data_IF_102150186711
#
_entry.id   IF_102150186711
#
_cell.length_a   1.000
_cell.length_b   1.000
_cell.length_c   1.000
_cell.angle_alpha   90.00
_cell.angle_beta   90.00
_cell.angle_gamma   90.00
#
_symmetry.space_group_name_H-M   'P 1'
#
loop_
_entity.id
_entity.type
_entity.pdbx_description
1 polymer ?
#
# COMPACT_ATOMS: atom_id res chain seq x y z
N UNK A 1 -11.49 16.53 14.00
CA UNK A 1 -10.47 15.31 13.52
C UNK A 1 -11.84 14.70 12.81
N UNK A 2 -12.12 14.17 11.63
CA UNK A 2 -13.33 14.04 10.77
C UNK A 2 -12.57 12.19 11.24
N UNK A 3 -13.71 11.52 11.35
CA UNK A 3 -14.08 9.78 11.06
C UNK A 3 -13.90 9.52 10.45
N UNK A 4 -12.50 8.03 10.27
CA UNK A 4 -11.62 7.46 9.20
C UNK A 4 -12.95 7.09 8.22
N UNK A 5 -12.77 7.54 7.11
CA UNK A 5 -14.06 6.75 5.76
C UNK A 5 -13.47 5.30 5.63
N UNK A 6 -13.86 4.45 5.87
CA UNK A 6 -13.61 2.90 5.60
C UNK A 6 -14.02 3.00 4.44
N UNK A 7 -14.99 3.17 3.33
CA UNK A 7 -15.27 2.88 2.12
C UNK A 7 -13.98 3.44 1.21
N UNK A 8 -14.06 2.99 -0.11
CA UNK A 8 -13.08 3.81 -0.85
C UNK A 8 -13.52 5.22 -1.62
N UNK A 9 -12.45 6.23 -1.21
CA UNK A 9 -13.01 7.58 -1.57
C UNK A 9 -12.04 8.23 -2.49
N UNK A 10 -12.32 8.51 -3.86
CA UNK A 10 -10.68 9.35 -4.33
C UNK A 10 -10.55 10.83 -3.27
N UNK A 11 -11.23 11.44 -2.71
CA UNK A 11 -11.38 12.83 -1.89
C UNK A 11 -10.96 12.20 -0.81
N UNK A 12 -11.00 11.04 0.06
CA UNK A 12 -10.14 11.15 1.11
C UNK A 12 -8.90 10.68 0.87
N UNK A 13 -8.87 9.37 -0.21
CA UNK A 13 -7.54 9.29 -1.12
C UNK A 13 -6.66 10.65 -1.19
N UNK A 14 -6.88 11.84 -1.61
CA UNK A 14 -6.33 12.65 -2.28
C UNK A 14 -5.75 13.48 -1.08
N UNK A 15 -6.70 13.84 -0.34
CA UNK A 15 -6.58 14.23 0.84
C UNK A 15 -5.54 13.35 1.29
N UNK A 16 -5.08 12.13 2.00
CA UNK A 16 -4.29 11.34 2.26
C UNK A 16 -3.02 11.55 1.53
N UNK A 17 -3.28 11.34 0.42
CA UNK A 17 -1.84 11.39 -0.33
C UNK A 17 -1.05 12.86 -0.43
N UNK A 18 -2.11 13.87 -0.61
CA UNK A 18 -1.39 15.05 -0.13
C UNK A 18 -0.45 15.01 1.34
N UNK A 19 -1.35 14.85 2.68
CA UNK A 19 -0.68 14.73 3.64
C UNK A 19 0.61 13.78 4.01
N UNK A 20 0.72 12.80 3.06
CA UNK A 20 2.01 11.83 2.92
C UNK A 20 3.04 12.56 2.13
N UNK A 21 2.75 13.61 1.02
CA UNK A 21 4.04 14.15 0.62
C UNK A 21 4.36 15.20 1.20
N UNK A 22 3.38 16.48 2.01
CA UNK A 22 3.26 17.45 2.78
C UNK A 22 4.23 16.70 3.79
N UNK A 23 3.77 15.38 4.86
CA UNK A 23 5.17 14.91 5.79
C UNK A 23 6.55 14.74 5.33
N UNK A 24 6.50 14.21 3.95
CA UNK A 24 8.18 13.64 3.35
C UNK A 24 8.95 15.28 2.74
N UNK A 25 8.09 16.52 2.49
CA UNK A 25 8.60 17.51 2.02
C UNK A 25 9.16 18.26 3.44
N UNK A 26 8.26 18.30 4.90
CA UNK A 26 8.70 18.91 5.57
C UNK A 26 9.61 18.16 6.49
N UNK A 27 10.09 16.52 6.30
CA UNK A 27 11.17 16.15 6.72
C UNK A 27 12.14 16.29 6.04
N UNK A 28 12.21 15.99 4.70
CA UNK A 28 13.37 16.51 3.58
C UNK A 28 14.09 18.26 4.06
N UNK A 29 12.98 18.91 4.85
CA UNK A 29 13.37 20.55 4.74
C UNK A 29 14.34 20.53 6.34
N UNK A 30 13.35 19.47 7.37
CA UNK A 30 14.51 19.57 8.55
C UNK A 30 15.88 18.14 8.70
N UNK A 31 15.88 17.72 7.81
CA UNK A 31 17.36 16.83 7.14
C UNK A 31 18.06 18.08 6.81
N UNK A 32 17.29 18.92 5.68
CA UNK A 32 18.39 19.86 4.74
C UNK A 32 19.15 21.31 6.19
N UNK A 33 17.92 21.31 7.00
CA UNK A 33 18.62 22.27 8.05
C UNK A 33 19.68 21.55 9.02
N UNK A 34 19.15 20.40 9.41
CA UNK A 34 20.00 19.70 10.36
C UNK A 34 21.63 19.65 9.86
N UNK A 35 21.69 19.31 7.69
CA UNK A 35 22.91 19.09 8.24
C UNK A 35 23.71 20.15 7.16
N UNK A 36 22.94 21.46 7.22
CA UNK A 36 23.46 22.66 6.55
C UNK A 36 24.84 23.17 6.89
N UNK A 37 25.54 22.44 8.33
CA UNK A 37 27.24 22.90 8.39
C UNK A 37 27.99 21.72 7.43
N UNK A 38 27.51 20.71 7.57
CA UNK A 38 27.86 19.15 6.66
C UNK A 38 28.10 19.59 4.78
N UNK A 39 26.84 19.97 4.46
CA UNK A 39 26.99 20.69 2.78
C UNK A 39 26.41 21.62 2.46
N UNK A 40 27.09 23.09 2.36
CA UNK A 40 26.64 24.61 2.18
C UNK A 40 25.55 24.79 0.91
N UNK A 41 25.97 23.60 -0.19
CA UNK A 41 25.33 23.84 -1.16
C UNK A 41 23.50 22.87 -1.02
N UNK A 42 23.25 22.06 0.07
CA UNK A 42 22.50 21.49 0.03
C UNK A 42 21.17 22.14 0.53
N UNK A 43 21.16 23.49 0.91
CA UNK A 43 19.98 24.25 1.24
C UNK A 43 19.62 24.73 -0.37
N UNK A 44 20.38 25.02 -0.94
CA UNK A 44 20.00 25.88 -2.50
C UNK A 44 19.95 24.71 -3.06
N UNK A 45 20.17 23.36 -3.31
CA UNK A 45 19.59 22.23 -4.04
C UNK A 45 18.33 21.79 -4.01
N UNK A 46 17.87 21.70 -2.76
CA UNK A 46 16.54 21.70 -2.03
C UNK A 46 15.69 22.47 -2.52
N UNK A 47 15.82 24.06 -2.37
CA UNK A 47 15.21 25.32 -2.62
C UNK A 47 15.21 24.82 -4.35
N UNK A 48 16.02 24.85 -5.33
CA UNK A 48 15.90 25.19 -6.54
C UNK A 48 15.20 24.04 -7.05
N UNK A 49 15.28 22.36 -5.94
CA UNK A 49 14.09 21.39 -6.45
C UNK A 49 12.69 21.85 -6.13
N UNK A 50 12.68 22.57 -4.61
CA UNK A 50 11.27 22.85 -4.32
C UNK A 50 10.60 23.41 -5.17
N UNK A 51 11.12 24.31 -6.14
CA UNK A 51 10.87 25.42 -6.98
C UNK A 51 10.44 25.18 -8.38
N UNK A 52 10.82 24.14 -8.66
CA UNK A 52 10.54 22.72 -9.94
C UNK A 52 9.31 22.25 -9.59
N UNK A 53 8.83 22.57 -8.78
CA UNK A 53 7.47 21.58 -8.85
C UNK A 53 6.45 21.85 -8.27
N UNK A 54 5.31 21.89 -9.01
CA UNK A 54 3.98 22.30 -8.99
C UNK A 54 3.37 22.24 -7.50
N UNK A 55 2.45 22.85 -6.80
CA UNK A 55 1.61 22.91 -5.89
C UNK A 55 1.05 21.59 -5.30
N UNK A 56 1.13 20.80 -4.58
CA UNK A 56 0.57 19.52 -4.27
C UNK A 56 1.46 18.03 -5.44
N UNK A 57 2.50 18.27 -6.02
CA UNK A 57 2.66 17.78 -6.96
C UNK A 57 3.03 16.10 -5.94
N UNK A 58 2.81 15.27 -6.71
CA UNK A 58 3.21 13.63 -6.45
C UNK A 58 4.73 13.51 -6.45
N UNK A 59 5.50 12.69 -5.80
CA UNK A 59 6.70 11.87 -6.35
C UNK A 59 6.76 10.40 -6.22
N UNK A 60 7.43 9.85 -7.10
CA UNK A 60 7.52 8.86 -7.53
C UNK A 60 7.78 7.89 -6.08
N UNK A 61 7.61 6.64 -6.12
CA UNK A 61 7.77 5.90 -4.83
C UNK A 61 9.41 5.73 -4.48
N UNK A 62 10.14 5.97 -5.72
CA UNK A 62 11.45 5.63 -5.22
C UNK A 62 12.12 7.03 -4.98
N UNK A 63 11.34 7.97 -4.44
CA UNK A 63 12.15 9.22 -3.67
C UNK A 63 11.25 8.53 -2.39
N UNK A 64 10.28 7.95 -1.75
CA UNK A 64 10.00 7.51 -0.25
C UNK A 64 11.35 6.47 -0.10
N UNK A 65 11.36 5.62 -1.08
CA UNK A 65 12.64 4.62 -0.65
C UNK A 65 13.93 5.12 -0.33
N UNK A 66 14.00 6.37 -1.43
CA UNK A 66 15.43 6.94 -1.18
C UNK A 66 15.27 7.56 0.00
N UNK A 67 14.52 8.26 0.50
CA UNK A 67 14.47 9.19 1.90
C UNK A 67 14.87 8.42 2.96
N UNK A 68 14.44 6.91 3.23
CA UNK A 68 14.24 6.17 4.30
C UNK A 68 15.72 5.61 4.21
N UNK A 69 16.27 5.42 2.86
CA UNK A 69 17.84 4.87 3.32
C UNK A 69 18.31 5.98 3.35
N UNK A 70 18.16 7.44 3.09
CA UNK A 70 19.18 8.30 3.60
C UNK A 70 18.92 8.50 5.35
N UNK A 71 17.89 7.94 5.23
CA UNK A 71 17.58 8.28 7.01
C UNK A 71 18.13 7.29 8.15
N UNK A 72 18.24 5.90 7.28
CA UNK A 72 19.06 5.03 8.13
C UNK A 72 20.61 4.83 7.56
N UNK A 73 21.10 6.08 6.62
CA UNK A 73 22.03 6.06 6.76
C UNK A 73 22.97 6.80 7.35
N UNK A 74 22.22 8.21 8.16
CA UNK A 74 22.00 9.32 8.91
C UNK A 74 22.27 8.33 10.64
N UNK A 75 21.28 8.23 10.52
CA UNK A 75 21.55 7.31 11.54
C UNK A 75 22.64 6.26 12.22
N UNK A 76 22.98 5.66 11.03
CA UNK A 76 24.26 4.77 11.33
C UNK A 76 25.39 6.35 10.87
N UNK A 77 25.62 7.12 11.09
CA UNK A 77 26.65 8.30 11.38
C UNK A 77 27.56 8.17 9.86
N UNK A 78 26.93 7.72 9.02
CA UNK A 78 27.37 7.94 7.50
C UNK A 78 26.75 8.68 6.72
N UNK A 79 27.36 10.04 6.96
CA UNK A 79 26.69 11.43 6.54
C UNK A 79 26.78 11.84 5.24
N UNK A 80 27.91 10.88 4.59
CA UNK A 80 28.54 11.10 2.91
C UNK A 80 27.12 10.38 2.43
N UNK A 81 27.22 9.19 2.42
CA UNK A 81 25.89 8.70 1.82
C UNK A 81 24.75 9.00 1.93
N UNK A 82 24.02 9.80 3.20
CA UNK A 82 23.16 10.31 3.22
C UNK A 82 22.84 11.40 2.52
N UNK A 83 23.68 12.50 2.63
CA UNK A 83 23.92 13.90 1.68
C UNK A 83 24.06 13.15 -0.05
N UNK A 84 24.57 12.29 -0.18
CA UNK A 84 24.41 11.74 -1.64
C UNK A 84 22.88 11.39 -2.51
N UNK A 85 22.07 10.92 -1.23
CA UNK A 85 20.81 10.03 -1.32
C UNK A 85 20.09 11.58 -1.48
N UNK A 86 19.90 12.33 -0.64
CA UNK A 86 19.25 13.31 -0.39
C UNK A 86 19.76 14.00 -2.06
N UNK A 87 20.84 14.56 -2.51
CA UNK A 87 21.35 14.91 -3.96
C UNK A 87 20.44 14.49 -4.90
N UNK A 88 20.20 12.99 -4.74
CA UNK A 88 19.76 12.10 -6.12
C UNK A 88 18.21 12.39 -5.39
N UNK A 89 17.56 13.01 -4.55
CA UNK A 89 15.97 12.90 -4.70
C UNK A 89 15.81 14.32 -5.13
N UNK A 90 16.87 15.56 -4.61
CA UNK A 90 16.62 16.95 -5.45
C UNK A 90 16.74 16.76 -6.98
N UNK A 91 17.25 15.31 -7.78
CA UNK A 91 16.87 15.59 -8.92
C UNK A 91 15.57 14.69 -9.53
N UNK A 92 15.06 14.05 -8.68
CA UNK A 92 13.48 14.00 -9.24
C UNK A 92 12.45 14.99 -9.48
N UNK A 93 11.91 14.77 -10.45
CA UNK A 93 10.22 15.35 -11.03
C UNK A 93 9.16 14.46 -10.45
N UNK A 94 8.06 15.82 -10.32
CA UNK A 94 6.96 15.05 -9.92
C UNK A 94 6.46 13.70 -10.72
N UNK A 95 6.04 12.71 -10.38
CA UNK A 95 5.24 11.55 -10.69
C UNK A 95 3.97 12.43 -11.68
N UNK A 96 4.08 11.33 -12.39
CA UNK A 96 2.76 11.72 -13.57
C UNK A 96 1.66 11.36 -13.10
N UNK A 97 0.41 12.04 -13.20
CA UNK A 97 -1.21 11.42 -12.72
C UNK A 97 -1.42 10.00 -13.27
N UNK A 98 -2.02 9.49 -12.39
CA UNK A 98 -2.74 7.94 -12.91
C UNK A 98 -2.10 6.67 -12.65
N UNK A 99 -2.14 5.41 -12.19
CA UNK A 99 -1.57 4.19 -12.22
C UNK A 99 -0.93 3.89 -13.08
N UNK A 100 0.52 3.63 -13.14
CA UNK A 100 1.03 2.75 -14.06
C UNK A 100 1.57 1.61 -13.87
N UNK A 101 1.49 0.43 -15.14
CA UNK A 101 1.84 -0.82 -14.91
C UNK A 101 3.03 -1.17 -15.06
N UNK A 102 4.28 -1.37 -14.62
CA UNK A 102 5.47 -1.37 -14.55
C UNK A 102 6.20 -2.77 -14.01
N UNK A 103 7.06 -3.20 -15.00
CA UNK A 103 8.14 -4.83 -14.40
C UNK A 103 9.43 -4.24 -14.17
N UNK A 104 9.61 -5.19 -12.91
CA UNK A 104 10.32 -4.99 -12.33
C UNK A 104 11.43 -5.60 -13.23
N UNK A 105 12.81 -4.98 -13.41
CA UNK A 105 13.69 -4.98 -14.14
C UNK A 105 13.86 -3.90 -15.78
N UNK A 106 13.24 -4.39 -16.79
CA UNK A 106 12.99 -3.25 -17.89
C UNK A 106 12.76 -2.04 -17.37
N UNK A 107 11.66 -1.50 -16.52
CA UNK A 107 11.46 -0.25 -16.77
C UNK A 107 11.85 0.69 -15.34
N UNK A 108 12.92 0.01 -14.86
CA UNK A 108 13.44 0.60 -13.62
C UNK A 108 14.82 0.33 -13.87
N UNK A 109 15.38 1.42 -13.56
CA UNK A 109 16.88 1.82 -13.10
C UNK A 109 17.28 1.08 -12.51
N UNK A 110 18.65 0.50 -12.35
CA UNK A 110 19.68 -0.12 -11.56
C UNK A 110 19.58 0.27 -10.08
N UNK A 111 19.36 1.42 -10.00
CA UNK A 111 18.88 2.15 -8.65
C UNK A 111 17.70 1.96 -7.70
N UNK A 112 16.48 1.97 -8.48
CA UNK A 112 15.58 2.00 -7.85
C UNK A 112 15.19 0.58 -8.35
N UNK A 113 14.93 -0.46 -8.81
CA UNK A 113 15.31 -1.98 -8.52
C UNK A 113 15.64 -2.20 -7.14
N UNK A 114 17.10 -1.63 -7.01
CA UNK A 114 17.78 -2.14 -5.78
C UNK A 114 16.73 -1.58 -4.43
N UNK A 115 15.89 -0.36 -4.59
CA UNK A 115 14.92 0.52 -3.49
C UNK A 115 13.43 -0.65 -3.59
N UNK A 116 13.61 -1.05 -4.51
CA UNK A 116 12.40 -2.08 -4.43
C UNK A 116 12.53 -3.50 -4.11
N UNK A 117 13.79 -3.79 -4.41
CA UNK A 117 13.97 -5.04 -4.14
C UNK A 117 13.99 -5.25 -2.29
N UNK A 118 14.68 -3.97 -2.06
CA UNK A 118 14.94 -4.14 -0.48
C UNK A 118 13.91 -4.04 0.05
N UNK A 119 12.82 -3.11 -0.18
CA UNK A 119 11.60 -2.64 0.64
C UNK A 119 10.21 -3.39 0.23
N UNK A 120 10.03 -4.03 -0.80
CA UNK A 120 9.05 -4.89 -1.38
C UNK A 120 9.45 -6.34 -0.79
N UNK A 121 10.52 -6.45 -0.70
CA UNK A 121 11.54 -7.93 -0.46
C UNK A 121 11.39 -8.07 1.32
N UNK A 122 11.36 -6.98 1.66
CA UNK A 122 11.29 -7.00 3.11
C UNK A 122 10.47 -8.27 4.24
N UNK A 123 10.79 -8.58 4.94
CA UNK A 123 9.83 -10.36 5.46
C UNK A 123 8.42 -8.94 6.19
N UNK A 124 8.44 -7.83 6.41
CA UNK A 124 7.43 -7.07 6.98
C UNK A 124 6.44 -6.54 5.89
N UNK A 125 6.75 -6.78 4.45
CA UNK A 125 5.27 -6.98 3.90
C UNK A 125 4.88 -8.39 3.27
N UNK A 126 5.06 -9.21 3.98
CA UNK A 126 4.84 -10.74 3.98
C UNK A 126 5.39 -11.50 2.99
N UNK A 127 6.23 -10.36 2.14
CA UNK A 127 6.84 -10.89 0.76
C UNK A 127 8.49 -11.64 0.97
N UNK A 128 9.07 -12.58 0.63
CA UNK A 128 10.15 -13.08 1.23
C UNK A 128 11.07 -12.74 0.11
N UNK A 129 11.34 -11.79 -0.27
CA UNK A 129 12.39 -10.90 -1.41
C UNK A 129 11.74 -11.26 -3.03
N UNK A 130 11.70 -10.15 -3.29
CA UNK A 130 11.21 -10.20 -5.06
C UNK A 130 12.11 -9.75 -6.16
N UNK A 131 12.27 -10.16 -7.06
CA UNK A 131 12.92 -10.37 -8.69
C UNK A 131 12.21 -10.16 -9.92
N UNK A 132 12.43 -9.45 -10.56
CA UNK A 132 12.17 -9.48 -12.15
C UNK A 132 11.19 -10.59 -12.28
N UNK A 133 10.61 -11.02 -12.90
CA UNK A 133 9.50 -11.69 -13.14
C UNK A 133 10.23 -12.52 -14.73
N UNK A 134 9.45 -13.83 -14.77
CA UNK A 134 9.57 -14.26 -16.30
C UNK A 134 8.70 -13.26 -17.46
N UNK A 135 9.24 -12.73 -18.58
CA UNK A 135 8.59 -12.14 -19.49
C UNK A 135 7.75 -12.64 -19.38
N UNK A 136 7.48 -14.27 -20.06
CA UNK A 136 6.37 -14.41 -20.82
C UNK A 136 5.25 -14.87 -19.81
N UNK A 137 5.61 -15.06 -18.38
CA UNK A 137 4.69 -14.94 -17.42
C UNK A 137 4.03 -13.41 -17.72
N UNK A 138 5.03 -12.38 -16.73
CA UNK A 138 4.73 -11.15 -16.82
C UNK A 138 3.06 -11.04 -18.17
N UNK A 139 3.52 -11.17 -19.27
CA UNK A 139 2.75 -10.44 -20.80
C UNK A 139 1.50 -11.04 -20.40
N UNK A 140 1.29 -12.56 -19.84
CA UNK A 140 -0.25 -12.75 -19.62
C UNK A 140 -0.70 -12.75 -18.68
N UNK A 141 0.53 -11.97 -17.21
CA UNK A 141 -0.83 -11.12 -16.58
C UNK A 141 -0.65 -10.18 -16.35
N UNK A 142 0.03 -9.51 -16.89
CA UNK A 142 -0.51 -8.18 -17.96
C UNK A 142 -1.95 -7.88 -18.57
N UNK A 143 -2.26 -8.90 -19.01
CA UNK A 143 -3.46 -8.81 -19.98
C UNK A 143 -4.70 -9.47 -18.84
N UNK A 144 -4.54 -9.93 -18.55
CA UNK A 144 -5.12 -10.70 -16.79
C UNK A 144 -6.02 -9.38 -15.90
N UNK A 145 -4.55 -8.36 -16.15
CA UNK A 145 -4.52 -7.07 -14.58
C UNK A 145 -5.35 -6.21 -15.26
N UNK A 146 -5.05 -6.05 -16.79
CA UNK A 146 -5.73 -4.54 -17.58
C UNK A 146 -6.92 -4.93 -17.42
N UNK A 147 -7.35 -7.03 -17.43
CA UNK A 147 -9.01 -7.07 -17.91
C UNK A 147 -9.87 -6.46 -16.26
N UNK A 148 -8.61 -6.58 -15.40
CA UNK A 148 -9.19 -6.52 -13.73
C UNK A 148 -9.42 -4.86 -13.63
N UNK A 149 -8.76 -4.10 -14.03
CA UNK A 149 -8.58 -2.77 -13.86
C UNK A 149 -9.69 -2.45 -14.44
N UNK A 150 -9.90 -2.76 -15.74
CA UNK A 150 -11.32 -2.18 -16.45
C UNK A 150 -12.21 -2.22 -16.15
N UNK A 151 -12.54 -3.83 -15.74
CA UNK A 151 -14.03 -3.77 -14.59
C UNK A 151 -13.67 -3.08 -13.64
N UNK A 152 -13.15 -2.77 -12.90
CA UNK A 152 -12.93 -1.70 -11.78
C UNK A 152 -13.48 -0.48 -11.83
N UNK A 153 -12.73 -0.02 -13.09
CA UNK A 153 -13.09 1.53 -13.87
C UNK A 153 -14.61 1.65 -13.82
N UNK A 154 -15.13 0.11 -14.72
CA UNK A 154 -16.24 0.18 -14.70
C UNK A 154 -17.59 0.17 -13.80
N UNK A 155 -17.29 -0.84 -12.79
CA UNK A 155 -18.70 -1.19 -12.11
C UNK A 155 -17.80 -0.79 -10.76
N UNK A 156 -16.70 -0.32 -10.24
CA UNK A 156 -16.54 0.27 -9.13
C UNK A 156 -15.52 1.25 -8.89
N UNK A 157 -15.95 2.57 -9.29
CA UNK A 157 -15.47 3.70 -9.58
C UNK A 157 -15.02 4.27 -8.10
N UNK A 158 -15.39 4.24 -6.96
CA UNK A 158 -15.21 4.20 -5.64
C UNK A 158 -13.29 3.86 -5.32
N UNK A 159 -13.30 2.57 -6.35
CA UNK A 159 -12.22 1.99 -5.87
C UNK A 159 -11.43 2.67 -6.97
N UNK A 160 -11.92 2.49 -8.04
CA UNK A 160 -10.93 2.66 -9.47
C UNK A 160 -9.99 4.41 -8.79
N UNK A 161 -11.02 5.41 -8.22
CA UNK A 161 -10.90 6.43 -7.89
C UNK A 161 -9.90 7.23 -6.80
N UNK A 162 -10.06 5.79 -6.22
CA UNK A 162 -9.19 5.98 -4.20
C UNK A 162 -7.66 4.84 -5.20
N UNK A 163 -7.52 4.14 -5.88
CA UNK A 163 -6.46 3.83 -6.64
C UNK A 163 -5.78 4.83 -7.46
N UNK A 164 -6.47 5.33 -8.42
CA UNK A 164 -5.98 6.19 -9.22
C UNK A 164 -5.35 7.24 -8.11
N UNK A 165 -5.75 8.08 -7.33
CA UNK A 165 -4.99 8.38 -6.32
C UNK A 165 -4.39 8.59 -5.23
N UNK A 166 -4.01 7.42 -4.82
CA UNK A 166 -3.22 6.86 -3.54
C UNK A 166 -1.81 6.23 -4.96
N UNK A 167 -1.85 5.42 -5.56
CA UNK A 167 -1.05 4.60 -6.26
C UNK A 167 -0.58 5.26 -7.34
N UNK A 168 0.48 5.00 -7.80
CA UNK A 168 1.94 5.41 -8.84
C UNK A 168 2.70 4.08 -9.78
N UNK A 169 2.49 3.38 -9.04
CA UNK A 169 2.77 2.32 -9.91
C UNK A 169 2.38 0.53 -9.36
N UNK A 170 1.91 0.09 -10.26
CA UNK A 170 1.61 -1.53 -9.95
C UNK A 170 3.33 -2.07 -10.76
N UNK A 171 4.02 -2.47 -9.75
CA UNK A 171 5.11 -3.14 -10.09
C UNK A 171 4.90 -4.33 -10.35
N UNK A 172 5.05 -5.34 -11.41
CA UNK A 172 4.94 -6.42 -11.64
C UNK A 172 6.59 -7.12 -11.29
N UNK A 173 6.27 -8.39 -10.65
CA UNK A 173 7.69 -8.87 -9.70
C UNK A 173 7.42 -10.15 -9.48
N UNK A 174 8.61 -10.78 -10.00
CA UNK A 174 8.79 -12.62 -9.34
C UNK A 174 8.71 -12.90 -8.08
N UNK A 175 9.06 -13.74 -7.66
CA UNK A 175 9.54 -14.25 -6.51
C UNK A 175 10.83 -15.25 -6.61
N UNK A 176 11.54 -14.23 -4.64
CA UNK A 176 12.61 -14.91 -4.96
C UNK A 176 13.19 -16.42 -4.94
N UNK A 177 14.16 -17.05 -5.38
CA UNK A 177 13.80 -18.59 -5.95
C UNK A 177 14.43 -18.67 -4.38
N UNK A 178 13.48 -20.17 -4.28
CA UNK A 178 13.22 -21.26 -3.34
C UNK A 178 12.06 -20.43 -2.15
N UNK A 179 11.61 -19.40 -2.08
CA UNK A 179 10.39 -18.69 -1.20
C UNK A 179 8.90 -19.15 -1.75
N UNK A 180 8.64 -18.89 -0.76
CA UNK A 180 6.73 -18.95 -0.55
C UNK A 180 6.20 -18.19 -1.62
N UNK A 181 5.14 -18.56 -2.65
CA UNK A 181 4.51 -17.66 -3.54
C UNK A 181 3.52 -16.91 -3.24
N UNK A 182 4.37 -15.33 -3.17
CA UNK A 182 3.16 -14.64 -2.66
C UNK A 182 1.93 -13.98 -3.66
N UNK A 183 1.07 -13.18 -2.78
CA UNK A 183 -0.28 -12.48 -4.16
C UNK A 183 0.35 -10.90 -4.39
N UNK A 184 0.64 -10.30 -3.70
CA UNK A 184 1.32 -8.87 -3.67
C UNK A 184 1.46 -8.41 -2.38
N UNK A 185 2.12 -7.13 -2.37
CA UNK A 185 2.91 -6.68 -1.63
C UNK A 185 2.42 -5.23 -1.39
N UNK A 186 2.40 -4.83 -0.78
CA UNK A 186 2.56 -2.94 -0.02
C UNK A 186 3.05 -2.41 0.98
N UNK A 187 4.50 -1.78 0.77
CA UNK A 187 5.11 -1.11 1.91
C UNK A 187 4.90 0.40 2.09
N UNK A 188 4.91 1.02 2.82
CA UNK A 188 5.01 2.43 3.72
C UNK A 188 5.76 3.08 3.02
N UNK A 189 7.28 2.42 3.26
CA UNK A 189 8.36 3.44 2.08
C UNK A 189 8.40 3.37 1.22
N UNK A 190 7.67 2.88 0.21
CA UNK A 190 7.79 3.04 -1.09
C UNK A 190 5.94 3.11 -1.11
N UNK A 191 5.39 4.52 -0.77
CA UNK A 191 4.41 5.05 -0.55
C UNK A 191 4.38 4.79 -2.43
N UNK A 192 2.52 4.69 -2.22
CA UNK A 192 2.29 5.10 -4.15
C UNK A 192 2.41 3.95 -4.85
N UNK A 193 3.57 2.79 -4.09
CA UNK A 193 3.89 1.31 -5.04
C UNK A 193 3.51 0.39 -4.70
N UNK A 194 2.43 -0.61 -5.43
CA UNK A 194 2.17 -1.88 -5.50
C UNK A 194 2.84 -3.20 -6.01
N UNK A 195 3.65 -3.76 -5.41
CA UNK A 195 4.16 -4.75 -6.08
C UNK A 195 2.84 -6.24 -5.98
N UNK A 196 3.09 -6.48 -7.62
CA UNK A 196 2.28 -8.08 -7.85
C UNK A 196 2.93 -8.85 -8.41
N UNK A 197 3.27 -10.50 -7.84
CA UNK A 197 3.51 -11.50 -8.35
C UNK A 197 3.08 -11.83 -9.52
N UNK A 198 4.06 -11.33 -10.62
CA UNK A 198 3.26 -11.27 -12.33
C UNK A 198 3.36 -13.14 -12.44
N UNK A 199 4.07 -13.81 -11.75
CA UNK A 199 4.57 -15.33 -11.82
C UNK A 199 3.38 -16.14 -11.09
N UNK A 200 2.78 -16.27 -10.75
CA UNK A 200 1.14 -16.78 -10.36
C UNK A 200 0.54 -16.80 -11.38
N UNK A 201 -0.55 -18.03 -11.01
CA UNK A 201 -1.64 -18.07 -11.63
C UNK A 201 -2.74 -17.58 -11.20
N UNK A 202 -3.24 -16.38 -11.50
CA UNK A 202 -4.12 -15.50 -11.31
C UNK A 202 -5.35 -15.87 -12.06
N UNK A 203 -6.70 -15.53 -11.73
CA UNK A 203 -8.04 -15.02 -12.66
C UNK A 203 -7.92 -13.84 -12.62
N UNK A 204 -8.36 -13.46 -13.38
CA UNK A 204 -8.99 -12.03 -13.34
C UNK A 204 -9.89 -11.51 -11.73
N UNK A 205 -10.89 -12.26 -12.04
CA UNK A 205 -11.37 -12.49 -10.38
C UNK A 205 -10.57 -12.30 -9.29
N UNK A 206 -9.78 -13.00 -9.16
CA UNK A 206 -8.71 -13.41 -8.40
C UNK A 206 -7.79 -11.75 -8.38
N UNK A 207 -7.62 -11.27 -9.32
CA UNK A 207 -6.83 -10.51 -9.36
C UNK A 207 -7.91 -8.75 -8.85
N UNK A 208 -9.29 -8.88 -8.93
CA UNK A 208 -9.82 -7.19 -8.40
C UNK A 208 -9.73 -7.57 -7.15
N UNK A 209 -10.05 -8.69 -6.22
CA UNK A 209 -9.85 -8.84 -5.24
C UNK A 209 -8.12 -8.58 -4.45
N UNK A 210 -6.82 -8.89 -5.24
CA UNK A 210 -5.38 -8.74 -5.34
C UNK A 210 -5.71 -7.11 -5.26
N UNK A 211 -6.11 -6.52 -6.30
CA UNK A 211 -5.72 -4.59 -5.90
C UNK A 211 -6.47 -4.12 -4.81
N UNK A 212 -8.01 -4.83 -4.46
CA UNK A 212 -8.84 -3.87 -3.56
C UNK A 212 -7.75 -4.40 -1.67
N UNK A 213 -7.06 -6.21 -2.35
CA UNK A 213 -6.51 -5.82 -0.99
C UNK A 213 -5.41 -4.79 -0.63
N UNK A 214 -4.67 -5.20 -2.21
CA UNK A 214 -3.07 -3.96 -1.84
C UNK A 214 -3.62 -2.88 -1.33
N UNK A 215 -4.00 -2.18 -2.21
CA UNK A 215 -4.77 -0.85 -2.19
C UNK A 215 -5.88 -0.55 -0.46
N UNK A 216 -6.31 -1.75 -0.12
CA UNK A 216 -6.69 -1.24 1.28
C UNK A 216 -5.55 -1.19 2.35
N UNK A 217 -4.19 -1.61 2.00
CA UNK A 217 -3.32 -1.97 2.85
C UNK A 217 -2.00 -0.67 2.40
N UNK A 218 -2.70 0.29 1.41
CA UNK A 218 -2.30 1.41 1.06
C UNK A 218 -2.93 3.04 1.64
N UNK A 219 -4.15 2.45 1.70
CA UNK A 219 -5.31 3.57 2.40
C UNK A 219 -4.97 3.48 4.21
N UNK A 220 -4.50 2.26 4.45
CA UNK A 220 -4.23 2.37 5.69
C UNK A 220 -3.36 2.39 6.06
N UNK A 221 -2.21 2.20 5.24
CA UNK A 221 -0.95 3.50 5.48
C UNK A 221 -0.86 4.40 5.84
N UNK A 222 -1.57 5.08 4.76
CA UNK A 222 -2.05 6.44 5.00
C UNK A 222 -2.99 6.93 6.26
N UNK A 223 -3.61 6.10 6.84
CA UNK A 223 -4.43 6.42 8.62
C UNK A 223 -2.82 6.73 9.28
N UNK A 224 -1.96 5.80 9.03
CA UNK A 224 -0.85 5.43 9.99
C UNK A 224 0.27 6.72 9.84
N UNK A 225 -0.28 7.74 9.63
CA UNK A 225 0.95 8.52 9.15
C UNK A 225 1.33 9.20 10.52
N UNK A 226 0.18 9.72 11.57
CA UNK A 226 0.85 10.43 12.71
C UNK A 226 1.29 9.48 14.03
N UNK A 227 0.73 8.46 13.49
CA UNK A 227 0.67 7.25 15.12
C UNK A 227 0.48 5.81 13.99
N UNK A 228 0.84 4.87 15.23
CA UNK A 228 0.62 3.52 14.69
C UNK A 228 -1.11 3.34 15.16
N UNK A 229 -1.88 2.07 14.70
CA UNK A 229 -3.14 1.42 14.87
C UNK A 229 -2.84 0.99 16.30
N UNK A 230 -2.13 0.25 16.77
CA UNK A 230 -1.89 -0.07 18.06
C UNK A 230 -0.38 -0.04 18.60
N UNK A 231 -0.52 0.42 20.14
CA UNK A 231 0.87 0.52 20.82
C UNK A 231 1.10 -0.99 21.52
N UNK A 232 0.49 -1.97 21.00
CA UNK A 232 0.95 -3.46 21.20
C UNK A 232 2.63 -3.51 20.86
N UNK A 233 3.45 -3.86 21.40
CA UNK A 233 4.76 -4.40 21.13
C UNK A 233 4.68 -5.32 20.06
N UNK A 234 5.59 -5.03 18.83
CA UNK A 234 6.10 -6.55 18.08
C UNK A 234 6.78 -7.34 19.29
N UNK A 235 6.77 -8.73 19.34
CA UNK A 235 7.44 -9.65 20.25
C UNK A 235 5.90 -10.18 21.42
N UNK A 236 5.13 -9.33 21.60
CA UNK A 236 3.72 -9.73 21.58
C UNK A 236 3.56 -10.63 20.33
N UNK A 237 3.07 -11.55 21.07
CA UNK A 237 2.35 -12.53 19.72
C UNK A 237 1.01 -13.46 19.92
N UNK A 238 0.00 -12.95 18.43
CA UNK A 238 -1.71 -13.34 18.89
C UNK A 238 -1.57 -14.26 17.90
N UNK A 239 -2.51 -15.35 17.93
CA UNK A 239 -2.93 -16.25 16.92
C UNK A 239 -3.56 -15.55 15.65
N UNK A 240 -3.01 -15.93 14.57
CA UNK A 240 -3.52 -15.31 13.45
C UNK A 240 -4.70 -16.49 12.49
N UNK A 241 -5.86 -15.95 12.48
CA UNK A 241 -6.80 -17.11 11.44
C UNK A 241 -6.31 -17.00 10.06
N UNK A 242 -5.29 -16.35 9.70
CA UNK A 242 -5.02 -16.56 8.24
C UNK A 242 -4.06 -16.65 7.68
N UNK A 243 -2.70 -16.57 8.98
CA UNK A 243 -1.69 -17.59 8.90
C UNK A 243 -1.74 -18.66 9.36
N UNK A 244 -2.30 -19.19 10.55
CA UNK A 244 -2.28 -20.31 11.23
C UNK A 244 -0.82 -19.98 12.13
N UNK A 245 -0.63 -18.59 12.41
CA UNK A 245 0.44 -18.95 13.41
C UNK A 245 0.64 -17.64 14.59
N UNK A 246 1.30 -17.78 15.45
CA UNK A 246 1.36 -16.07 16.03
C UNK A 246 2.05 -15.12 15.06
N UNK A 247 1.28 -14.06 15.54
CA UNK A 247 1.68 -12.71 14.90
C UNK A 247 1.52 -11.53 15.72
N UNK A 248 2.70 -10.51 15.28
CA UNK A 248 2.21 -9.55 16.24
C UNK A 248 0.78 -8.92 15.51
N UNK A 249 0.27 -8.06 16.50
CA UNK A 249 -1.25 -7.46 16.90
C UNK A 249 -1.27 -6.56 15.49
N UNK A 250 -0.36 -6.03 15.20
CA UNK A 250 -0.12 -4.88 13.93
C UNK A 250 -0.88 -6.00 12.70
N UNK A 251 0.04 -6.66 12.51
CA UNK A 251 -0.37 -7.58 11.05
C UNK A 251 -1.65 -8.08 11.40
N UNK A 252 -2.24 -8.73 12.09
CA UNK A 252 -3.84 -8.88 13.00
C UNK A 252 -4.56 -7.79 12.52
N UNK A 253 -4.50 -6.86 13.05
CA UNK A 253 -5.30 -5.12 12.56
C UNK A 253 -4.95 -5.16 10.75
N UNK A 254 -4.39 -5.29 10.28
CA UNK A 254 -3.83 -5.06 8.85
C UNK A 254 -5.13 -6.16 8.05
N UNK A 255 -4.52 -7.35 8.56
CA UNK A 255 -5.13 -8.67 8.18
C UNK A 255 -6.97 -8.15 8.33
N UNK A 256 -7.19 -7.67 9.45
CA UNK A 256 -8.68 -7.25 9.55
C UNK A 256 -9.19 -6.40 8.71
N UNK A 257 -8.35 -5.71 8.44
CA UNK A 257 -8.98 -4.42 7.42
C UNK A 257 -9.18 -4.49 6.15
N UNK A 258 -8.05 -5.45 5.60
CA UNK A 258 -7.88 -5.54 4.14
C UNK A 258 -9.12 -6.45 3.55
N UNK A 259 -9.51 -7.56 4.65
CA UNK A 259 -10.24 -8.71 4.73
C UNK A 259 -11.66 -8.19 4.77
N UNK A 260 -11.76 -6.93 5.07
CA UNK A 260 -13.63 -5.79 5.43
C UNK A 260 -13.26 -5.30 3.95
N UNK A 261 -11.69 -4.81 3.24
CA UNK A 261 -12.34 -4.35 1.80
C UNK A 261 -12.11 -5.38 0.97
N UNK A 262 -11.88 -6.53 0.87
CA UNK A 262 -12.05 -7.93 0.28
C UNK A 262 -13.92 -8.22 0.08
N UNK A 263 -14.14 -8.31 1.53
CA UNK A 263 -15.44 -8.87 1.68
C UNK A 263 -16.68 -7.79 0.98
N UNK A 264 -15.95 -5.76 0.65
CA UNK A 264 -17.13 -5.46 0.07
C UNK A 264 -17.11 -4.95 -1.45
N UNK A 265 -15.68 -5.78 -2.07
CA UNK A 265 -15.43 -5.55 -3.54
C UNK A 265 -16.02 -6.94 -3.86
N UNK A 266 -15.99 -8.25 -2.98
CA UNK A 266 -16.67 -9.27 -3.17
C UNK A 266 -17.81 -9.51 -3.42
N UNK A 267 -18.54 -8.56 -2.50
CA UNK A 267 -20.14 -8.11 -2.84
C UNK A 267 -20.19 -7.40 -3.80
N UNK A 268 -19.55 -6.65 -4.55
CA UNK A 268 -19.92 -5.97 -5.81
C UNK A 268 -19.81 -6.62 -6.90
N UNK A 269 -19.07 -7.74 -7.10
CA UNK A 269 -18.82 -9.06 -7.94
C UNK A 269 -19.65 -9.73 -8.09
N UNK A 270 -20.54 -10.16 -6.36
CA UNK A 270 -21.74 -10.91 -6.64
C UNK A 270 -22.98 -10.77 -7.59
N UNK A 271 -22.99 -9.06 -7.07
CA UNK A 271 -23.68 -8.23 -7.56
C UNK A 271 -24.11 -8.04 -9.55
N UNK A 272 -22.79 -7.76 -9.88
CA UNK A 272 -22.74 -8.13 -11.23
C UNK A 272 -22.70 -8.98 -12.01
N UNK A 273 -23.19 -8.97 -13.04
CA UNK A 273 -23.68 -10.04 -14.30
C UNK A 273 -22.18 -10.65 -15.36
N UNK A 274 -21.13 -10.03 -15.42
CA UNK A 274 -19.78 -10.69 -15.84
C UNK A 274 -19.36 -11.61 -15.33
N UNK A 275 -19.78 -12.61 -14.56
CA UNK A 275 -19.06 -13.74 -13.56
C UNK A 275 -19.81 -14.83 -13.83
N UNK A 276 -19.61 -16.08 -14.60
CA UNK A 276 -20.32 -17.09 -14.68
C UNK A 276 -20.77 -17.92 -13.37
N UNK A 277 -21.42 -18.81 -13.19
CA UNK A 277 -21.90 -19.57 -12.36
C UNK A 277 -21.07 -20.00 -12.01
N UNK A 278 -20.05 -20.59 -12.19
CA UNK A 278 -19.30 -21.50 -11.59
C UNK A 278 -18.47 -20.47 -10.40
N UNK A 279 -17.56 -19.64 -11.14
CA UNK A 279 -16.97 -18.23 -10.91
C UNK A 279 -17.77 -17.15 -9.26
N UNK A 280 -19.21 -16.87 -9.67
CA UNK A 280 -19.95 -17.01 -8.39
C UNK A 280 -19.70 -17.92 -7.27
N UNK A 281 -20.10 -19.40 -8.00
CA UNK A 281 -20.00 -20.10 -6.45
C UNK A 281 -18.64 -20.26 -6.02
N UNK A 282 -17.21 -19.63 -6.43
CA UNK A 282 -16.18 -19.34 -5.95
C UNK A 282 -15.99 -18.19 -5.24
N UNK A 283 -16.56 -17.13 -5.69
CA UNK A 283 -16.21 -15.74 -5.03
C UNK A 283 -17.10 -15.65 -3.51
N UNK A 284 -18.45 -16.41 -3.75
CA UNK A 284 -19.45 -16.74 -2.57
C UNK A 284 -19.20 -17.52 -1.28
N UNK A 285 -17.56 -18.31 -1.83
CA UNK A 285 -17.05 -19.31 -0.98
C UNK A 285 -16.18 -18.56 -0.54
N UNK A 286 -15.02 -17.60 -1.58
CA UNK A 286 -14.04 -16.59 -0.62
C UNK A 286 -15.01 -15.58 0.19
N UNK A 287 -16.20 -15.26 -0.21
CA UNK A 287 -16.56 -13.79 0.58
C UNK A 287 -16.65 -14.88 1.93
N UNK A 288 -17.58 -15.76 1.84
CA UNK A 288 -18.05 -16.25 3.66
C UNK A 288 -16.65 -16.40 4.33
N UNK A 289 -15.31 -17.14 3.56
CA UNK A 289 -14.39 -17.23 4.14
C UNK A 289 -13.13 -15.73 4.39
N UNK A 290 -13.66 -14.64 3.71
CA UNK A 290 -13.32 -13.77 4.25
C UNK A 290 -14.38 -13.23 5.08
N UNK A 291 -15.15 -12.95 5.07
CA UNK A 291 -16.14 -12.75 5.86
C UNK A 291 -15.96 -13.33 7.91
N UNK A 292 -15.30 -14.64 7.58
CA UNK A 292 -14.85 -15.24 8.65
C UNK A 292 -13.65 -14.50 9.71
N UNK A 293 -12.71 -14.84 8.37
CA UNK A 293 -11.40 -14.30 8.84
C UNK A 293 -11.32 -13.13 9.10
N UNK A 294 -12.14 -11.64 8.85
CA UNK A 294 -12.02 -10.68 9.20
C UNK A 294 -12.83 -10.38 10.56
N UNK A 295 -13.95 -11.47 10.92
CA UNK A 295 -14.22 -11.14 12.28
C UNK A 295 -13.66 -11.59 13.54
N UNK A 296 -13.29 -12.64 13.21
CA UNK A 296 -11.78 -13.25 14.25
C UNK A 296 -10.76 -12.59 14.22
N UNK A 297 -10.67 -11.67 13.41
CA UNK A 297 -9.12 -11.12 13.58
C UNK A 297 -9.74 -9.62 14.25
N UNK A 298 -10.92 -9.51 13.74
CA UNK A 298 -11.69 -7.90 14.52
C UNK A 298 -11.40 -8.30 16.03
N UNK A 299 -12.12 -9.09 16.09
CA UNK A 299 -12.06 -10.03 17.32
C UNK A 299 -11.14 -9.85 18.59
N UNK A 300 -10.39 -10.73 18.10
CA UNK A 300 -8.91 -10.72 18.69
C UNK A 300 -8.29 -8.88 18.65
N UNK A 301 -8.62 -8.33 17.68
CA UNK A 301 -7.70 -7.23 17.68
C UNK A 301 -8.86 -6.05 18.49
N UNK A 302 -10.04 -6.09 19.20
CA UNK A 302 -10.69 -5.96 19.87
C UNK A 302 -10.26 -6.33 21.64
N UNK A 303 -10.21 -7.50 21.58
CA UNK A 303 -9.71 -7.94 22.60
C UNK A 303 -8.41 -7.74 23.47
N UNK A 304 -7.54 -7.51 22.61
CA UNK A 304 -5.96 -7.47 22.91
C UNK A 304 -5.31 -6.54 22.79
N UNK A 305 -5.95 -5.40 22.04
CA UNK A 305 -5.53 -4.39 21.31
C UNK A 305 -5.70 -2.95 22.31
N UNK A 306 -4.60 -2.35 22.31
CA UNK A 306 -3.87 -1.16 23.23
C UNK A 306 -4.10 -0.16 21.62
N UNK A 307 -5.77 -0.30 21.55
CA UNK A 307 -5.35 1.19 20.12
C UNK A 307 -5.19 2.33 20.76
N UNK A 308 -4.43 3.11 19.61
CA UNK A 308 -4.59 4.75 19.39
C UNK A 308 -5.70 5.03 19.16
N UNK A 309 -5.85 6.17 19.46
CA UNK A 309 -6.81 7.40 18.70
C UNK A 309 -7.41 6.29 17.21
N UNK A 310 -6.31 6.95 16.23
CA UNK A 310 -6.37 6.38 14.93
C UNK A 310 -7.00 4.77 14.90
N UNK A 311 -6.53 4.10 15.49
CA UNK A 311 -6.72 2.32 15.89
C UNK A 311 -8.22 2.49 15.79
N UNK A 312 -8.58 2.83 17.01
CA UNK A 312 -10.01 3.01 17.30
C UNK A 312 -10.82 3.37 16.43
N UNK A 313 -10.95 4.68 15.71
CA UNK A 313 -11.42 4.99 14.74
C UNK A 313 -12.03 4.15 13.58
N UNK A 314 -10.52 3.81 12.94
CA UNK A 314 -10.45 2.63 12.01
C UNK A 314 -11.09 1.52 12.06
N UNK A 315 -10.96 0.46 13.22
CA UNK A 315 -11.63 -0.60 13.81
C UNK A 315 -13.71 -0.37 13.97
N UNK A 316 -13.22 0.81 14.26
CA UNK A 316 -14.95 1.25 14.25
C UNK A 316 -15.37 1.43 13.00
N UNK A 317 -14.56 1.77 12.18
CA UNK A 317 -14.98 2.51 10.83
C UNK A 317 -15.16 0.99 9.80
N UNK A 318 -14.72 -0.03 10.08
CA UNK A 318 -14.57 -1.45 9.23
C UNK A 318 -15.30 -2.24 10.12
N UNK A 319 -15.80 -1.75 10.79
CA UNK A 319 -16.46 -2.98 12.16
C UNK A 319 -18.27 -2.82 11.34
N UNK A 320 -18.23 -1.44 11.55
CA UNK A 320 -19.57 -1.00 11.52
C UNK A 320 -19.86 -0.65 10.18
N UNK A 321 -19.33 -1.26 9.26
CA UNK A 321 -19.18 -1.51 7.85
C UNK A 321 -19.80 -3.07 7.70
N UNK A 322 -19.13 -4.31 8.48
CA UNK A 322 -19.21 -5.36 8.65
C UNK A 322 -20.56 -6.10 9.17
N UNK A 323 -21.33 -4.96 10.14
CA UNK A 323 -22.46 -5.23 11.11
C UNK A 323 -23.66 -4.55 10.55
N UNK A 324 -23.67 -3.92 8.97
CA UNK A 324 -24.20 -3.35 7.94
C UNK A 324 -24.80 -2.07 8.35
N UNK A 325 -24.11 -1.68 9.84
CA UNK A 325 -24.90 -0.08 10.00
C UNK A 325 -24.44 0.99 9.52
N UNK A 326 -23.25 1.18 8.44
CA UNK A 326 -22.94 1.88 7.34
C UNK A 326 -23.57 1.92 6.47
N UNK A 327 -24.60 1.35 6.10
CA UNK A 327 -25.94 1.23 5.15
C UNK A 327 -27.12 1.93 5.42
N UNK A 328 -26.63 2.45 6.86
CA UNK A 328 -27.97 3.59 7.34
C UNK A 328 -27.34 5.13 7.42
N UNK A 329 -26.08 5.51 7.27
CA UNK A 329 -25.84 6.84 7.27
C UNK A 329 -25.00 7.35 5.98
N UNK A 330 -25.75 7.02 4.72
CA UNK A 330 -25.63 7.55 3.62
C UNK A 330 -26.43 7.58 2.90
N UNK A 331 -27.72 7.76 3.99
CA UNK A 331 -29.20 7.90 2.93
C UNK A 331 -29.43 9.34 3.72
N UNK A 332 -28.91 10.33 4.36
CA UNK A 332 -29.07 11.32 4.99
C UNK A 332 -28.02 12.48 4.64
#
# INVERSE_FOLDING_TARGET
MQPFQFLPSAEAAAQTNLAMHDRLFKSLNYLVEVLSGADAGLQNAYQAWRSRLPIGSNLPPSVFGTYYEAVEALQADDTHTGLSLLADIFQQAAAPQGVKLRILGPDYSEREMAIIQKFMGAPETGVAGVTAPDPRKAERFIVKLREAINWIDANVPELSGEMNTLLRDLVLVGPAKGQATFEGGTCFRLWGAVALNAERRASFADLIVTLAHEEGHAALFGACQEEMLVENPDSERYWSPIRGTERPLEGIFHASFVSARMVWVLGRMQESKDFSWLERRRLESTLRETEAIQRESADIVRREGRLTRTGQNVLAAMTGFMSGQAATLQSA
#
